data_IF_666843858032
#
_entry.id   IF_666843858032
#
_cell.length_a   1.000
_cell.length_b   1.000
_cell.length_c   1.000
_cell.angle_alpha   90.00
_cell.angle_beta   90.00
_cell.angle_gamma   90.00
#
_symmetry.space_group_name_H-M   'P 1'
#
loop_
_entity.id
_entity.type
_entity.pdbx_description
1 polymer ?
#
# COMPACT_ATOMS: atom_id res chain seq x y z
N UNK A 1 1.58 16.99 -6.67
CA UNK A 1 2.56 17.50 -5.39
C UNK A 1 2.24 16.06 -4.19
N UNK A 2 3.22 15.84 -3.68
CA UNK A 2 3.06 14.97 -2.50
C UNK A 2 2.64 16.07 -1.12
N UNK A 3 1.82 14.94 -0.96
CA UNK A 3 1.51 15.39 1.07
C UNK A 3 2.47 16.15 1.47
N UNK A 4 2.42 17.21 1.81
CA UNK A 4 3.76 17.81 2.19
C UNK A 4 4.47 17.05 3.61
N UNK A 5 3.24 16.46 4.13
CA UNK A 5 3.62 16.27 5.87
C UNK A 5 3.18 14.10 5.76
N UNK A 6 3.83 13.86 4.34
CA UNK A 6 3.77 12.47 4.25
C UNK A 6 4.28 11.36 5.06
N UNK A 7 5.75 12.06 5.86
CA UNK A 7 6.44 11.42 6.97
C UNK A 7 5.90 12.18 8.20
N UNK A 8 4.87 12.62 8.48
CA UNK A 8 4.67 13.12 9.74
C UNK A 8 4.18 12.51 10.77
N UNK A 9 3.89 11.30 10.63
CA UNK A 9 3.47 9.82 11.61
C UNK A 9 4.68 8.95 11.49
N UNK A 10 5.33 9.11 10.18
CA UNK A 10 6.07 7.86 10.20
C UNK A 10 7.56 7.87 10.56
N UNK A 11 8.23 9.24 10.61
CA UNK A 11 9.70 9.44 10.81
C UNK A 11 10.29 8.93 11.91
N UNK A 12 9.11 8.49 13.04
CA UNK A 12 9.64 7.92 14.36
C UNK A 12 8.82 6.33 14.71
N UNK A 13 7.92 5.80 13.19
CA UNK A 13 6.80 5.12 13.55
C UNK A 13 7.27 3.98 12.44
N UNK A 14 7.75 3.89 11.35
CA UNK A 14 7.79 3.00 10.45
C UNK A 14 9.71 2.92 9.72
N UNK A 15 10.06 2.12 9.79
CA UNK A 15 11.52 1.35 9.67
C UNK A 15 11.55 0.87 8.03
N UNK A 16 12.42 0.76 7.46
CA UNK A 16 12.15 -0.24 6.10
C UNK A 16 11.63 -0.06 5.13
N UNK A 17 10.77 0.93 4.78
CA UNK A 17 9.93 1.54 3.82
C UNK A 17 9.67 1.22 2.16
N UNK A 18 8.91 0.67 1.72
CA UNK A 18 8.08 1.06 0.64
C UNK A 18 7.15 2.29 0.35
N UNK A 19 7.10 2.71 -0.96
CA UNK A 19 6.54 3.55 -1.17
C UNK A 19 5.91 3.84 -2.80
N UNK A 20 4.96 3.79 -2.84
CA UNK A 20 3.78 3.20 -4.13
C UNK A 20 3.37 4.76 -4.51
N UNK A 21 2.94 5.16 -5.49
CA UNK A 21 1.55 6.25 -6.19
C UNK A 21 1.13 5.34 -6.96
N UNK A 22 0.09 5.45 -6.91
CA UNK A 22 -1.04 4.63 -7.85
C UNK A 22 -2.38 5.66 -7.98
N UNK A 23 -3.28 5.13 -9.01
CA UNK A 23 -4.64 5.88 -9.00
C UNK A 23 -5.69 4.58 -8.63
N UNK A 24 -6.24 4.91 -7.64
CA UNK A 24 -7.39 3.67 -6.94
C UNK A 24 -8.61 4.45 -7.05
N UNK A 25 -9.64 3.38 -7.31
CA UNK A 25 -10.79 4.42 -7.86
C UNK A 25 -11.09 5.63 -8.43
N UNK A 26 -10.03 5.56 -9.53
CA UNK A 26 -9.70 7.82 -9.87
C UNK A 26 -9.39 8.33 -8.79
N UNK A 27 -8.99 8.00 -7.65
CA UNK A 27 -8.48 8.53 -6.70
C UNK A 27 -6.69 8.65 -7.15
N UNK A 28 -6.17 9.56 -6.69
CA UNK A 28 -4.62 9.76 -6.70
C UNK A 28 -4.08 9.14 -5.52
N UNK A 29 -3.70 8.26 -5.19
CA UNK A 29 -3.26 7.24 -3.97
C UNK A 29 -2.13 7.10 -3.79
N UNK A 30 -1.25 7.55 -2.42
CA UNK A 30 0.08 7.59 -2.40
C UNK A 30 0.27 6.06 -1.31
N UNK A 31 0.73 5.39 -1.06
CA UNK A 31 0.92 4.03 -0.17
C UNK A 31 2.49 4.08 0.55
N UNK A 32 2.21 3.48 1.46
CA UNK A 32 3.72 3.20 1.92
C UNK A 32 3.64 2.34 2.95
N UNK A 33 4.53 1.17 2.52
CA UNK A 33 4.76 -0.11 3.88
C UNK A 33 5.83 0.24 4.00
N UNK A 34 5.70 -0.37 5.98
CA UNK A 34 7.00 -0.63 6.59
C UNK A 34 6.77 -0.98 7.85
N UNK A 35 7.83 -1.37 8.60
CA UNK A 35 7.59 -2.02 9.79
C UNK A 35 7.45 -1.11 11.02
N UNK A 36 6.79 -1.19 12.03
CA UNK A 36 6.68 -0.43 13.32
C UNK A 36 7.54 -0.54 14.29
N UNK A 37 8.16 0.10 15.04
CA UNK A 37 9.58 -0.04 15.67
C UNK A 37 8.68 -0.20 17.22
N UNK A 38 7.39 0.31 17.24
CA UNK A 38 6.12 0.00 18.49
C UNK A 38 6.47 -1.21 18.82
N UNK A 39 6.36 -2.57 18.06
CA UNK A 39 6.37 -3.50 18.31
C UNK A 39 6.83 -4.95 17.10
N UNK A 40 8.00 -5.11 17.01
CA UNK A 40 9.24 -5.64 16.49
C UNK A 40 8.57 -6.67 15.39
N UNK A 41 7.16 -7.44 15.49
CA UNK A 41 6.54 -7.57 14.43
C UNK A 41 5.65 -7.44 13.52
N UNK A 42 5.52 -5.70 14.34
CA UNK A 42 3.98 -5.54 13.30
C UNK A 42 4.11 -4.76 12.07
N UNK A 43 4.06 -4.48 10.98
CA UNK A 43 3.68 -4.41 9.83
C UNK A 43 2.80 -3.25 9.83
N UNK A 44 2.86 -2.14 8.71
CA UNK A 44 1.89 -0.98 8.55
C UNK A 44 2.02 -0.74 7.28
N UNK A 45 0.66 0.14 6.52
CA UNK A 45 -0.01 0.46 5.61
C UNK A 45 0.09 1.76 5.81
N UNK A 46 0.54 2.80 5.62
CA UNK A 46 0.07 4.35 5.36
C UNK A 46 -0.30 4.54 3.87
N UNK A 47 -1.83 5.01 3.98
CA UNK A 47 -2.53 5.19 2.68
C UNK A 47 -2.92 6.98 2.32
N UNK A 48 -2.72 7.62 1.96
CA UNK A 48 -3.06 8.79 1.51
C UNK A 48 -3.80 8.74 0.21
N UNK A 49 -4.85 9.55 0.33
CA UNK A 49 -5.57 10.09 -0.75
C UNK A 49 -5.58 11.34 -0.61
N UNK A 50 -5.72 11.67 -2.76
CA UNK A 50 -6.15 12.97 -2.60
C UNK A 50 -7.16 13.43 -3.05
N UNK A 51 -8.13 14.15 -1.95
CA UNK A 51 -9.32 14.17 -2.56
C UNK A 51 -9.75 15.05 -3.76
N UNK A 52 -8.60 16.15 -3.65
CA UNK A 52 -8.75 17.44 -4.92
C UNK A 52 -7.29 16.78 -5.86
N UNK A 53 -7.51 16.86 -6.90
CA UNK A 53 -6.31 16.69 -7.64
C UNK A 53 -5.67 18.26 -7.59
N UNK A 54 -4.70 18.26 -7.52
CA UNK A 54 -3.13 18.91 -7.36
C UNK A 54 -3.21 20.51 -6.27
N UNK A 55 -4.34 20.21 -5.34
CA UNK A 55 -4.07 20.40 -3.62
C UNK A 55 -3.61 20.00 -2.89
N UNK A 56 -2.31 20.60 -2.11
CA UNK A 56 -1.77 19.55 -1.53
C UNK A 56 -2.17 19.74 0.05
N UNK A 57 -3.30 20.34 0.33
CA UNK A 57 -3.69 20.37 1.27
C UNK A 57 -5.06 19.15 1.57
N UNK A 58 -5.24 18.86 0.24
CA UNK A 58 -6.42 18.11 0.38
C UNK A 58 -5.96 16.54 0.57
N UNK A 59 -4.68 15.95 0.92
CA UNK A 59 -4.45 14.56 1.29
C UNK A 59 -5.03 14.27 2.78
N UNK A 60 -6.00 12.86 2.61
CA UNK A 60 -6.22 12.47 4.15
C UNK A 60 -5.65 11.11 4.23
N UNK A 61 -5.03 10.67 5.30
CA UNK A 61 -4.47 9.35 5.71
C UNK A 61 -4.96 8.45 6.39
N UNK A 62 -5.04 7.19 5.99
CA UNK A 62 -5.21 6.61 6.99
C UNK A 62 -4.51 5.37 7.65
N UNK A 63 -3.84 4.21 8.79
CA UNK A 63 -3.00 3.65 8.99
C UNK A 63 -3.91 2.03 9.36
N UNK A 64 -3.28 1.07 8.44
CA UNK A 64 -3.89 -0.07 8.82
C UNK A 64 -2.74 -1.42 8.94
N UNK A 65 -3.04 -2.43 9.83
CA UNK A 65 -2.46 -3.03 10.04
C UNK A 65 -2.64 -4.31 9.13
N UNK A 66 -1.08 -4.80 8.86
CA UNK A 66 -0.74 -5.35 7.60
C UNK A 66 0.24 -6.11 8.07
N UNK A 67 0.52 -7.60 7.37
CA UNK A 67 1.68 -8.31 6.91
C UNK A 67 2.81 -7.82 6.38
N UNK A 68 3.92 -8.57 6.38
CA UNK A 68 5.49 -7.98 5.96
C UNK A 68 4.39 -8.16 3.90
N UNK A 69 4.51 -6.93 3.55
CA UNK A 69 4.88 -6.72 1.97
C UNK A 69 6.15 -6.53 1.36
N UNK A 70 6.38 -7.82 0.47
CA UNK A 70 7.63 -7.88 -0.29
C UNK A 70 7.20 -6.94 -1.28
N UNK A 71 6.08 -7.21 -2.08
CA UNK A 71 5.99 -6.13 -3.59
C UNK A 71 4.29 -5.76 -3.98
N UNK A 72 4.46 -4.41 -4.16
CA UNK A 72 2.95 -4.46 -4.82
C UNK A 72 3.06 -4.31 -6.04
N UNK A 73 1.32 -4.63 -6.47
CA UNK A 73 1.75 -5.00 -8.24
C UNK A 73 0.40 -3.83 -8.66
N UNK A 74 -0.04 -2.99 -7.73
CA UNK A 74 -1.14 -2.18 -8.27
C UNK A 74 -2.51 -2.25 -7.23
N UNK A 75 -3.65 -1.44 -8.21
CA UNK A 75 -4.88 -1.62 -7.30
C UNK A 75 -5.78 -2.76 -8.11
N UNK A 76 -7.06 -3.46 -7.64
CA UNK A 76 -8.01 -3.81 -8.73
C UNK A 76 -8.58 -2.73 -8.77
N UNK A 77 -10.18 -2.99 -10.29
CA UNK A 77 -11.34 -1.89 -10.18
C UNK A 77 -11.91 -1.63 -8.89
N UNK A 78 -11.76 -2.43 -7.87
CA UNK A 78 -12.80 -2.40 -6.33
C UNK A 78 -12.02 -1.52 -5.60
N UNK A 79 -10.65 -1.01 -5.94
CA UNK A 79 -9.86 0.04 -5.34
C UNK A 79 -8.99 -1.48 -4.03
N UNK A 80 -8.96 -2.04 -3.91
CA UNK A 80 -8.20 -3.57 -3.43
C UNK A 80 -6.95 -3.52 -3.42
N UNK A 81 -5.89 -3.51 -2.93
CA UNK A 81 -4.32 -3.41 -3.10
C UNK A 81 -3.71 -5.30 -3.88
N UNK A 82 -3.17 -5.27 -4.74
CA UNK A 82 -2.48 -6.43 -4.83
C UNK A 82 -1.21 -6.75 -4.46
N UNK A 83 -0.35 -7.74 -3.74
CA UNK A 83 0.33 -7.15 -2.89
C UNK A 83 0.89 -8.82 -2.41
N UNK A 84 2.38 -8.59 -2.57
CA UNK A 84 2.31 -10.25 -2.45
C UNK A 84 3.28 -10.03 -0.95
N UNK A 85 3.23 -11.31 0.13
CA UNK A 85 4.36 -11.34 1.28
C UNK A 85 5.24 -12.43 1.16
N UNK A 86 6.26 -12.29 2.57
CA UNK A 86 7.47 -12.63 2.69
C UNK A 86 7.28 -14.77 1.81
N UNK A 87 6.54 -15.48 1.69
CA UNK A 87 6.08 -16.51 1.20
C UNK A 87 5.64 -16.47 -0.62
N UNK A 88 5.66 -15.33 -1.09
CA UNK A 88 5.64 -15.26 -2.76
C UNK A 88 3.86 -15.04 -3.09
N UNK A 89 3.15 -15.75 -1.85
CA UNK A 89 2.01 -16.09 -2.05
C UNK A 89 0.91 -14.20 -2.59
N UNK A 90 0.29 -14.60 -3.73
CA UNK A 90 0.20 -12.57 -4.25
C UNK A 90 -1.80 -12.24 -3.55
N UNK A 91 -2.18 -12.03 -2.87
CA UNK A 91 -3.74 -11.59 -2.37
C UNK A 91 -3.58 -10.20 -2.83
N UNK A 92 -5.58 -9.84 -2.66
CA UNK A 92 -5.95 -8.90 -2.87
C UNK A 92 -6.58 -8.32 -1.27
N UNK A 93 -5.63 -7.29 -1.15
CA UNK A 93 -6.03 -6.51 0.58
C UNK A 93 -7.24 -5.47 0.20
N UNK A 94 -8.00 -5.86 0.66
CA UNK A 94 -9.10 -4.40 0.90
C UNK A 94 -9.16 -3.43 2.53
N UNK A 95 -8.30 -2.52 1.84
CA UNK A 95 -7.51 -1.59 3.28
C UNK A 95 -8.84 -0.95 4.29
N UNK A 96 -10.13 -1.03 3.56
CA UNK A 96 -11.31 -0.51 4.54
C UNK A 96 -11.69 -1.76 5.51
N UNK A 97 -12.75 -2.79 4.53
CA UNK A 97 -12.89 -3.77 5.61
C UNK A 97 -11.50 -4.71 6.23
N UNK A 98 -9.96 -4.58 6.16
CA UNK A 98 -9.39 -5.24 6.49
C UNK A 98 -9.32 -6.71 5.89
N UNK A 99 -9.80 -7.18 5.20
CA UNK A 99 -9.88 -8.35 4.20
C UNK A 99 -8.81 -8.89 3.41
N UNK A 100 -8.22 -9.88 3.78
CA UNK A 100 -6.92 -10.37 2.55
C UNK A 100 -7.64 -11.80 2.14
N UNK A 101 -7.65 -11.32 0.61
CA UNK A 101 -7.67 -12.70 0.25
C UNK A 101 -6.73 -13.22 -1.13
N UNK A 102 -6.71 -14.70 -0.68
CA UNK A 102 -5.30 -15.40 -1.48
C UNK A 102 -5.88 -15.19 -2.84
N UNK A 103 -5.07 -15.13 -3.82
CA UNK A 103 -5.58 -15.20 -5.21
C UNK A 103 -4.99 -16.89 -5.91
N UNK A 104 -4.23 -17.50 -4.98
CA UNK A 104 -3.95 -18.53 -5.37
C UNK A 104 -2.96 -18.45 -6.45
N UNK A 105 -2.19 -17.49 -6.67
CA UNK A 105 -1.11 -17.62 -7.19
C UNK A 105 0.10 -17.19 -6.57
N UNK A 106 1.55 -18.06 -6.59
CA UNK A 106 2.74 -17.95 -6.10
C UNK A 106 3.94 -17.35 -7.09
N UNK A 107 4.67 -16.52 -6.54
CA UNK A 107 5.86 -15.74 -7.30
C UNK A 107 5.66 -14.86 -8.49
N UNK A 108 4.57 -13.98 -7.79
CA UNK A 108 3.82 -13.93 -9.35
C UNK A 108 4.69 -12.79 -10.18
N UNK A 109 6.48 -12.60 -9.73
CA UNK A 109 7.05 -12.03 -11.05
C UNK A 109 7.41 -12.18 -12.39
N UNK A 110 6.60 -13.36 -12.51
CA UNK A 110 6.83 -13.42 -13.84
C UNK A 110 5.28 -13.15 -14.79
N UNK A 111 4.26 -12.92 -13.89
CA UNK A 111 3.23 -12.39 -14.66
C UNK A 111 3.09 -10.56 -14.95
N UNK A 112 4.40 -10.11 -14.01
CA UNK A 112 4.78 -8.59 -14.90
C UNK A 112 4.80 -8.32 -16.21
N UNK A 113 5.26 -9.14 -16.89
CA UNK A 113 5.73 -9.27 -18.32
C UNK A 113 4.95 -9.64 -19.46
N UNK A 114 3.52 -8.28 -19.33
CA UNK A 114 2.99 -8.26 -20.41
C UNK A 114 2.56 -7.09 -20.73
N UNK A 115 3.10 -5.97 -21.48
CA UNK A 115 2.82 -4.90 -21.81
C UNK A 115 3.41 -5.19 -23.55
N UNK A 116 2.34 -5.21 -24.01
CA UNK A 116 2.01 -5.55 -25.65
C UNK A 116 1.97 -4.21 -26.54
#
# INVERSE_FOLDING_TARGET
MLPWNYFHGLYRHLLGFSRYLAVSQGLLTFIVFGKSPAVASSFKCLIWVMREYGVSMSWTSKIVNLGWVDSFYGCTDNGEFLIENSNGHLFSFDHESLEENSLGIQFPAWVVFANV
#
